data_IF_546785638480
#
_entry.id   IF_546785638480
#
_cell.length_a   1.000
_cell.length_b   1.000
_cell.length_c   1.000
_cell.angle_alpha   90.00
_cell.angle_beta   90.00
_cell.angle_gamma   90.00
#
_symmetry.space_group_name_H-M   'P 1'
#
loop_
_entity.id
_entity.type
_entity.pdbx_description
1 polymer ?
#
# COMPACT_ATOMS: atom_id res chain seq x y z
N UNK A 1 14.42 15.34 1.12
CA UNK A 1 14.28 14.61 -0.15
C UNK A 1 13.40 13.38 -0.42
N UNK A 2 13.20 13.03 0.73
CA UNK A 2 12.17 11.38 1.13
C UNK A 2 10.98 12.17 0.54
N UNK A 3 10.01 13.07 1.20
CA UNK A 3 8.57 12.96 0.69
C UNK A 3 8.70 13.36 -0.79
N UNK A 4 9.57 14.19 -2.02
CA UNK A 4 9.47 14.35 -2.91
C UNK A 4 9.63 13.02 -3.69
N UNK A 5 10.54 11.60 -3.68
CA UNK A 5 10.27 10.92 -3.76
C UNK A 5 8.74 9.84 -3.86
N UNK A 6 8.49 9.86 -2.58
CA UNK A 6 7.25 9.39 -2.36
C UNK A 6 6.02 9.72 -3.19
N UNK A 7 6.11 11.16 -3.57
CA UNK A 7 5.15 12.19 -4.15
C UNK A 7 5.23 11.23 -5.91
N UNK A 8 6.70 11.88 -6.39
CA UNK A 8 6.61 11.56 -7.65
C UNK A 8 6.76 9.89 -7.95
N UNK A 9 6.63 9.27 -6.96
CA UNK A 9 6.81 7.41 -6.90
C UNK A 9 4.91 7.30 -7.90
N UNK A 10 4.28 8.14 -6.83
CA UNK A 10 2.90 7.90 -7.02
C UNK A 10 2.17 8.62 -8.87
N UNK A 11 2.79 10.18 -8.79
CA UNK A 11 2.74 10.67 -10.12
C UNK A 11 3.16 10.38 -10.79
N UNK A 12 4.53 9.68 -11.19
CA UNK A 12 5.04 9.19 -12.53
C UNK A 12 4.40 7.58 -12.77
N UNK A 13 4.06 7.10 -11.52
CA UNK A 13 3.35 5.75 -11.69
C UNK A 13 1.96 6.02 -12.94
N UNK A 14 1.15 6.99 -12.37
CA UNK A 14 -0.07 7.54 -12.97
C UNK A 14 0.49 8.20 -14.55
N UNK A 15 1.40 8.77 -14.48
CA UNK A 15 1.90 9.39 -15.76
C UNK A 15 2.13 8.45 -16.73
N UNK A 16 3.04 7.04 -16.42
CA UNK A 16 3.23 5.74 -17.27
C UNK A 16 1.87 5.54 -17.62
N UNK A 17 0.91 4.81 -16.70
CA UNK A 17 -0.27 4.58 -17.24
C UNK A 17 -1.17 5.54 -17.61
N UNK A 18 -1.02 6.61 -17.79
CA UNK A 18 -1.89 7.96 -18.74
C UNK A 18 -1.35 7.69 -20.09
N UNK A 19 -0.15 7.66 -20.51
CA UNK A 19 0.67 7.14 -21.56
C UNK A 19 0.57 6.16 -22.41
N UNK A 20 1.04 4.85 -21.45
CA UNK A 20 1.48 4.00 -21.70
C UNK A 20 0.05 2.75 -22.00
N UNK A 21 -0.93 3.00 -21.60
CA UNK A 21 -1.81 2.58 -21.25
C UNK A 21 -2.16 1.04 -21.46
N UNK A 22 -1.13 0.10 -19.72
CA UNK A 22 -0.75 -0.84 -20.18
C UNK A 22 -2.16 -2.12 -19.90
N UNK A 23 -2.28 -2.84 -21.23
CA UNK A 23 -3.50 -4.08 -20.93
C UNK A 23 -3.37 -5.29 -20.81
N UNK A 24 -1.79 -5.24 -20.02
CA UNK A 24 -1.75 -6.66 -19.65
C UNK A 24 -1.83 -6.88 -18.93
N UNK A 25 -2.98 -7.40 -17.67
CA UNK A 25 -3.07 -7.96 -16.40
C UNK A 25 -2.41 -9.18 -15.32
N UNK A 26 -1.61 -9.87 -16.49
CA UNK A 26 -0.54 -10.57 -16.37
C UNK A 26 0.94 -10.15 -15.43
N UNK A 27 1.03 -9.35 -15.83
CA UNK A 27 2.31 -8.47 -15.70
C UNK A 27 2.59 -7.50 -14.28
N UNK A 28 1.40 -6.90 -14.21
CA UNK A 28 0.30 -5.88 -13.37
C UNK A 28 0.48 -6.68 -11.80
N UNK A 29 -0.23 -8.15 -12.22
CA UNK A 29 -0.43 -9.21 -11.04
C UNK A 29 0.90 -9.75 -10.60
N UNK A 30 1.84 -9.43 -11.29
CA UNK A 30 3.22 -10.23 -10.66
C UNK A 30 4.03 -9.32 -9.98
N UNK A 31 3.93 -7.87 -10.79
CA UNK A 31 4.31 -6.82 -10.30
C UNK A 31 3.85 -6.44 -8.82
N UNK A 32 2.62 -6.90 -8.92
CA UNK A 32 1.89 -6.75 -7.37
C UNK A 32 1.98 -8.18 -6.22
N UNK A 33 2.29 -9.00 -6.53
CA UNK A 33 2.88 -10.46 -5.84
C UNK A 33 3.97 -9.86 -5.58
N UNK A 34 5.09 -9.17 -6.25
CA UNK A 34 6.62 -8.43 -5.74
C UNK A 34 6.51 -7.72 -4.49
N UNK A 35 5.46 -6.52 -5.14
CA UNK A 35 5.36 -5.88 -4.13
C UNK A 35 4.96 -6.28 -3.01
N UNK A 36 3.84 -7.23 -2.56
CA UNK A 36 3.42 -7.76 -1.31
C UNK A 36 4.36 -8.66 -0.74
N UNK A 37 4.87 -9.30 -1.46
CA UNK A 37 6.11 -10.53 -0.85
C UNK A 37 6.84 -9.09 0.16
N UNK A 38 7.61 -8.68 -0.62
CA UNK A 38 8.44 -7.40 -0.54
C UNK A 38 8.02 -6.57 0.88
N UNK A 39 6.85 -5.89 0.83
CA UNK A 39 6.64 -5.22 1.97
C UNK A 39 6.05 -6.22 3.11
N UNK A 40 5.65 -7.31 2.98
CA UNK A 40 5.30 -8.39 4.20
C UNK A 40 7.09 -9.05 4.72
N UNK A 41 7.80 -8.98 4.11
CA UNK A 41 9.30 -9.44 4.20
C UNK A 41 9.69 -7.96 5.30
N UNK A 42 9.69 -7.10 4.91
CA UNK A 42 10.01 -5.85 5.68
C UNK A 42 9.19 -5.37 6.75
N UNK A 43 8.28 -5.75 6.81
CA UNK A 43 7.10 -6.02 8.00
C UNK A 43 7.68 -7.25 8.99
N UNK A 44 7.74 -8.08 8.41
CA UNK A 44 8.48 -9.36 9.56
C UNK A 44 10.07 -9.29 9.84
N UNK A 45 10.96 -8.48 9.08
CA UNK A 45 12.13 -8.72 9.36
C UNK A 45 12.90 -7.00 10.27
N UNK A 46 11.65 -6.00 9.74
CA UNK A 46 12.53 -5.07 10.68
C UNK A 46 11.04 -4.24 11.67
N UNK A 47 10.05 -3.80 11.30
CA UNK A 47 8.88 -3.62 11.97
C UNK A 47 8.28 -4.55 13.19
N UNK A 48 8.23 -5.49 12.74
CA UNK A 48 7.86 -6.75 14.21
C UNK A 48 8.66 -6.50 15.00
N UNK A 49 10.51 -6.71 14.79
CA UNK A 49 11.20 -6.73 15.99
C UNK A 49 11.20 -5.48 16.86
N UNK A 50 10.91 -4.01 16.10
CA UNK A 50 11.19 -2.92 16.26
C UNK A 50 9.94 -2.66 17.33
N UNK A 51 8.29 -3.15 17.19
CA UNK A 51 7.16 -3.22 17.74
C UNK A 51 7.35 -4.14 19.52
N UNK A 52 7.87 -5.14 19.27
CA UNK A 52 8.07 -6.27 20.47
C UNK A 52 9.25 -6.33 21.07
N UNK A 53 10.18 -5.34 20.64
CA UNK A 53 11.33 -5.49 21.50
C UNK A 53 10.71 -4.28 22.69
N UNK A 54 10.02 -3.88 23.02
CA UNK A 54 9.56 -2.20 23.01
C UNK A 54 8.34 -2.09 24.14
N UNK A 55 7.66 -2.97 23.88
CA UNK A 55 6.60 -3.35 24.74
C UNK A 55 5.82 -4.41 24.67
N UNK A 56 4.56 -4.64 25.82
CA UNK A 56 4.55 -5.76 26.04
C UNK A 56 3.62 -6.99 25.03
N UNK A 57 4.21 -8.00 24.79
CA UNK A 57 3.50 -8.78 23.46
C UNK A 57 2.46 -8.96 23.02
N UNK A 58 1.78 -8.90 24.15
CA UNK A 58 0.31 -9.62 23.68
C UNK A 58 -0.61 -8.20 23.34
N UNK A 59 -0.32 -7.39 23.98
CA UNK A 59 -0.44 -5.73 23.52
C UNK A 59 -0.56 -4.68 22.49
N UNK A 60 1.10 -5.78 21.79
CA UNK A 60 0.94 -5.40 20.14
C UNK A 60 0.00 -6.10 19.58
N UNK A 61 0.50 -7.17 19.99
CA UNK A 61 -0.90 -8.41 19.19
C UNK A 61 -2.25 -7.61 19.07
N UNK A 62 -2.64 -7.25 19.94
CA UNK A 62 -3.94 -6.50 20.40
C UNK A 62 -4.37 -5.56 18.94
N UNK A 63 -2.98 -4.26 18.86
CA UNK A 63 -2.93 -3.57 18.33
C UNK A 63 -2.71 -3.81 16.54
N UNK A 64 -1.67 -4.89 16.31
CA UNK A 64 -1.62 -5.76 14.96
C UNK A 64 -2.92 -5.86 14.54
N UNK A 65 -3.98 -6.91 15.40
CA UNK A 65 -5.19 -7.22 15.09
C UNK A 65 -6.34 -6.11 14.57
N UNK A 66 -6.32 -4.87 15.42
CA UNK A 66 -7.00 -3.93 15.37
C UNK A 66 -6.84 -3.34 13.94
N UNK A 67 -5.39 -3.05 13.46
CA UNK A 67 -5.08 -2.65 12.10
C UNK A 67 -5.32 -3.99 11.30
N UNK A 68 -5.53 -5.10 11.02
CA UNK A 68 -6.34 -5.82 10.38
C UNK A 68 -7.51 -5.68 10.04
N UNK A 69 -7.82 -5.67 11.32
CA UNK A 69 -9.44 -5.62 10.96
C UNK A 69 -9.79 -3.85 10.60
N UNK A 70 -9.10 -3.24 10.84
CA UNK A 70 -9.17 -1.47 10.30
C UNK A 70 -8.99 -1.36 8.74
N UNK A 71 -8.14 -2.15 8.01
CA UNK A 71 -8.34 -3.13 6.83
C UNK A 71 -9.09 -3.40 5.95
N UNK A 72 -9.95 -4.54 6.47
CA UNK A 72 -10.85 -4.84 6.17
C UNK A 72 -11.82 -4.03 5.92
N UNK A 73 -11.69 -3.29 7.10
CA UNK A 73 -13.29 -2.41 7.01
C UNK A 73 -13.16 -1.16 6.01
N UNK A 74 -11.60 -0.65 5.64
CA UNK A 74 -11.26 0.17 4.25
C UNK A 74 -11.19 -0.35 3.25
N UNK A 75 -11.06 -1.68 2.79
CA UNK A 75 -11.25 -2.32 1.91
C UNK A 75 -12.64 -2.54 1.39
N UNK A 76 -14.00 -2.58 2.05
CA UNK A 76 -15.13 -2.72 1.78
C UNK A 76 -15.24 -1.18 1.08
N UNK A 77 -14.82 -0.03 1.89
CA UNK A 77 -14.70 1.09 0.82
C UNK A 77 -13.78 1.38 -0.53
N UNK A 78 -12.95 0.56 -0.26
CA UNK A 78 -11.93 0.41 -1.89
C UNK A 78 -12.40 -0.23 -2.48
N UNK A 79 -13.51 -1.15 -2.38
CA UNK A 79 -13.65 -2.49 -3.11
C UNK A 79 -12.37 -3.28 -4.28
N UNK A 80 -11.32 -3.76 -3.11
CA UNK A 80 -10.08 -4.34 -3.96
C UNK A 80 -9.09 -3.37 -4.94
N UNK A 81 -9.25 -1.86 -5.00
CA UNK A 81 -8.46 -1.24 -5.72
C UNK A 81 -6.88 -1.43 -5.04
N UNK A 82 -6.74 -1.65 -3.88
CA UNK A 82 -5.06 -1.82 -3.91
C UNK A 82 -4.79 -2.89 -3.95
N UNK A 83 -5.46 -4.17 -4.46
CA UNK A 83 -4.99 -5.71 -4.74
C UNK A 83 -5.22 -5.94 -6.35
N UNK A 84 -5.89 -4.77 -6.98
CA UNK A 84 -6.24 -4.70 -7.98
C UNK A 84 -7.85 -5.88 -8.86
N UNK A 85 -8.60 -5.83 -7.56
CA UNK A 85 -9.82 -6.57 -8.13
C UNK A 85 -10.64 -5.63 -8.03
N UNK A 86 -10.56 -4.76 -9.05
CA UNK A 86 -11.88 -3.77 -9.17
C UNK A 86 -12.90 -3.77 -10.17
N UNK A 87 -13.96 -4.48 -9.81
CA UNK A 87 -14.94 -4.55 -10.85
C UNK A 87 -15.80 -2.85 -11.34
N UNK A 88 -15.46 -2.48 -12.61
CA UNK A 88 -15.60 -1.53 -13.33
C UNK A 88 -17.35 -0.91 -13.29
N UNK A 89 -17.50 -1.03 -12.49
CA UNK A 89 -18.88 -0.21 -12.65
C UNK A 89 -18.55 0.94 -13.57
N UNK A 90 -19.05 0.78 -15.10
CA UNK A 90 -18.73 1.95 -15.78
C UNK A 90 -19.76 3.12 -15.43
N UNK A 91 -21.05 3.12 -14.74
CA UNK A 91 -21.80 3.64 -15.45
C UNK A 91 -21.82 5.14 -14.30
N UNK A 92 -20.65 5.18 -13.26
CA UNK A 92 -20.69 6.00 -12.25
C UNK A 92 -19.81 7.17 -12.91
N UNK A 93 -20.49 8.62 -13.04
CA UNK A 93 -19.27 9.96 -13.51
C UNK A 93 -19.02 10.54 -12.52
N UNK A 94 -19.31 10.50 -11.11
CA UNK A 94 -18.96 11.13 -10.06
C UNK A 94 -17.31 11.18 -8.82
N UNK A 95 -16.92 11.76 -8.48
CA UNK A 95 -15.87 11.49 -8.25
C UNK A 95 -15.98 10.05 -6.65
N UNK A 96 -14.81 9.13 -6.78
CA UNK A 96 -15.45 8.57 -5.68
C UNK A 96 -14.96 8.29 -4.42
N UNK A 97 -15.76 9.44 -3.79
CA UNK A 97 -15.23 9.58 -2.68
C UNK A 97 -14.88 8.73 -1.30
N UNK A 98 -16.04 7.16 -1.38
CA UNK A 98 -15.23 6.34 -0.65
C UNK A 98 -14.08 6.24 -0.82
N UNK A 99 -13.84 5.39 -1.74
CA UNK A 99 -12.45 4.93 -2.36
C UNK A 99 -11.71 5.93 -2.04
N UNK A 100 -11.49 7.17 -2.26
CA UNK A 100 -10.72 8.02 -2.13
C UNK A 100 -10.17 7.83 -0.15
N UNK A 101 -11.30 8.50 0.15
CA UNK A 101 -11.03 8.20 1.72
C UNK A 101 -10.34 7.22 2.35
N UNK A 102 -11.11 6.18 1.60
CA UNK A 102 -10.28 4.52 2.48
C UNK A 102 -8.76 4.79 1.97
N UNK A 103 -8.73 4.63 0.64
CA UNK A 103 -7.38 4.98 0.39
C UNK A 103 -6.10 5.68 0.91
N UNK A 104 -6.97 6.78 1.28
CA UNK A 104 -6.00 7.78 2.08
C UNK A 104 -5.53 7.60 3.24
N UNK A 105 -6.79 6.90 4.13
CA UNK A 105 -6.61 7.06 5.11
C UNK A 105 -5.54 5.84 5.29
N UNK A 106 -5.63 4.77 4.71
CA UNK A 106 -4.45 3.68 4.76
C UNK A 106 -3.20 4.04 4.15
N UNK A 107 -3.07 5.21 3.27
CA UNK A 107 -1.45 5.36 2.68
C UNK A 107 -1.22 6.69 3.93
N UNK A 108 -1.98 7.49 4.61
CA UNK A 108 -1.58 8.03 6.01
C UNK A 108 -1.06 7.21 6.85
N UNK A 109 -1.71 6.18 7.60
CA UNK A 109 -1.29 5.62 8.19
C UNK A 109 0.45 4.86 7.92
N UNK A 110 0.45 4.21 6.57
CA UNK A 110 1.99 3.86 5.98
C UNK A 110 2.84 4.86 6.61
N UNK A 111 2.56 5.94 6.35
CA UNK A 111 3.64 6.91 6.68
C UNK A 111 4.25 7.06 8.25
N UNK A 112 3.59 6.76 8.78
CA UNK A 112 4.03 6.82 10.63
C UNK A 112 5.35 6.15 10.79
N UNK A 113 5.61 4.85 10.09
CA UNK A 113 7.24 4.05 10.70
C UNK A 113 7.91 4.34 9.57
N UNK A 114 7.95 5.31 9.06
CA UNK A 114 9.13 5.33 8.03
C UNK A 114 10.34 6.60 8.72
N UNK A 115 9.84 7.35 9.83
CA UNK A 115 10.72 7.78 10.50
C UNK A 115 12.10 7.33 11.41
N UNK A 116 11.39 5.70 11.76
CA UNK A 116 12.83 4.91 12.53
C UNK A 116 12.94 3.98 12.01
N UNK A 117 12.94 4.06 10.96
CA UNK A 117 13.12 2.47 9.73
C UNK A 117 13.58 3.47 8.37
N UNK A 118 14.73 3.78 8.26
CA UNK A 118 15.54 3.64 7.02
C UNK A 118 15.10 3.42 5.55
N UNK A 119 15.29 1.83 5.65
CA UNK A 119 15.03 0.90 4.49
C UNK A 119 13.34 1.09 4.17
N UNK A 120 12.50 1.04 5.57
CA UNK A 120 11.09 1.07 4.73
C UNK A 120 10.87 1.96 4.09
N UNK A 121 11.33 3.71 4.01
CA UNK A 121 11.04 4.52 2.75
C UNK A 121 10.57 3.63 1.05
N UNK A 122 12.05 2.72 1.07
CA UNK A 122 12.15 1.97 -0.12
C UNK A 122 10.99 1.19 -0.08
N UNK A 123 10.03 0.44 0.45
CA UNK A 123 9.03 -0.96 0.73
C UNK A 123 7.81 0.11 0.10
N UNK A 124 7.84 1.18 1.10
CA UNK A 124 6.31 1.60 1.01
C UNK A 124 6.52 2.25 -0.16
N UNK A 125 7.52 2.85 -1.14
CA UNK A 125 8.07 3.43 -2.78
C UNK A 125 7.74 1.97 -3.60
N UNK A 126 8.20 0.94 -3.56
CA UNK A 126 7.96 -0.23 -4.14
C UNK A 126 6.85 -0.50 -4.37
N UNK A 127 5.99 -0.48 -3.01
CA UNK A 127 4.44 -0.63 -2.85
C UNK A 127 3.41 0.75 -3.24
N UNK A 128 3.76 1.33 -3.38
CA UNK A 128 3.04 2.40 -3.78
C UNK A 128 2.98 2.84 -5.57
N UNK A 129 3.86 1.77 -6.15
CA UNK A 129 4.07 1.86 -7.78
C UNK A 129 2.79 1.00 -8.40
N UNK A 130 2.79 0.35 -7.76
CA UNK A 130 1.66 -0.82 -8.23
C UNK A 130 0.54 -0.58 -7.97
N UNK A 131 0.07 0.21 -6.95
CA UNK A 131 -1.34 0.88 -6.31
C UNK A 131 -1.50 1.76 -6.98
N UNK A 132 -0.82 2.73 -7.59
CA UNK A 132 -0.70 3.61 -8.10
C UNK A 132 -1.12 3.72 -9.67
N UNK A 133 -0.64 2.64 -10.20
CA UNK A 133 -0.79 2.05 -11.40
C UNK A 133 -2.02 1.55 -11.52
N UNK A 134 -2.84 0.85 -10.53
CA UNK A 134 -3.94 -0.02 -10.71
C UNK A 134 -5.49 1.34 -10.69
N UNK A 135 -4.81 1.97 -9.60
CA UNK A 135 -5.91 3.07 -9.50
C UNK A 135 -5.97 3.48 -10.66
N UNK A 136 -4.67 3.99 -10.96
CA UNK A 136 -4.86 5.13 -12.63
C UNK A 136 -5.35 4.73 -13.54
N UNK A 137 -4.79 2.96 -13.78
CA UNK A 137 -6.40 2.11 -14.49
C UNK A 137 -7.46 2.17 -14.36
N UNK A 138 -8.01 2.52 -13.28
CA UNK A 138 -9.59 2.33 -13.08
C UNK A 138 -9.69 3.76 -13.00
N UNK A 139 -9.17 4.36 -12.48
CA UNK A 139 -9.83 6.26 -12.69
C UNK A 139 -9.72 6.88 -14.35
N UNK A 140 -8.91 6.28 -15.42
CA UNK A 140 -9.36 6.71 -16.23
C UNK A 140 -10.15 5.72 -17.22
N UNK A 141 -10.17 4.24 -17.26
CA UNK A 141 -11.14 3.61 -17.54
C UNK A 141 -12.74 3.82 -16.85
N UNK A 142 -13.02 4.72 -15.93
CA UNK A 142 -14.22 4.96 -15.61
C UNK A 142 -14.70 6.33 -16.31
N UNK A 143 -16.13 6.83 -15.93
CA UNK A 143 -16.59 7.61 -17.02
C UNK A 143 -16.28 9.22 -16.25
N UNK A 144 -15.24 9.12 -14.94
CA UNK A 144 -14.94 10.62 -14.54
C UNK A 144 -13.89 11.27 -15.46
N UNK A 145 -14.08 12.70 -15.29
CA UNK A 145 -13.37 13.89 -15.80
C UNK A 145 -12.01 13.72 -15.36
N UNK A 146 -10.84 13.59 -16.48
CA UNK A 146 -9.00 13.65 -16.45
C UNK A 146 -9.10 14.30 -15.11
N UNK A 147 -9.51 15.68 -15.32
CA UNK A 147 -9.09 16.97 -13.78
C UNK A 147 -9.33 16.06 -12.68
N UNK A 148 -10.51 15.11 -12.54
CA UNK A 148 -10.87 14.73 -11.10
C UNK A 148 -9.69 13.48 -10.87
N UNK A 149 -9.73 12.57 -11.90
CA UNK A 149 -8.33 11.71 -11.51
C UNK A 149 -6.96 12.32 -11.14
N UNK A 150 -6.73 13.42 -12.28
CA UNK A 150 -5.07 14.07 -11.71
C UNK A 150 -5.51 14.35 -10.42
N UNK A 151 -6.49 15.26 -9.98
CA UNK A 151 -6.91 15.88 -8.95
C UNK A 151 -6.51 14.65 -7.58
N UNK A 152 -7.47 13.67 -7.83
CA UNK A 152 -7.38 12.25 -6.69
C UNK A 152 -5.81 11.71 -6.73
N UNK A 153 -5.21 11.67 -7.63
CA UNK A 153 -3.37 11.13 -7.80
C UNK A 153 -2.88 12.13 -6.85
N UNK A 154 -3.57 13.47 -6.87
CA UNK A 154 -2.11 14.41 -6.39
C UNK A 154 -2.63 14.38 -5.21
N UNK A 155 -3.85 14.56 -4.89
CA UNK A 155 -4.25 14.23 -3.50
C UNK A 155 -3.84 13.16 -2.27
N UNK A 156 -3.70 12.00 -3.21
CA UNK A 156 -3.27 10.72 -2.61
C UNK A 156 -1.95 10.97 -2.59
N UNK A 157 -0.91 10.98 -3.04
CA UNK A 157 0.25 11.35 -3.06
C UNK A 157 0.98 11.95 -2.40
N UNK A 158 0.15 12.94 -1.68
CA UNK A 158 0.62 13.68 -0.35
C UNK A 158 0.06 12.83 0.93
N UNK A 159 -0.63 11.83 1.24
CA UNK A 159 -1.11 10.92 1.68
C UNK A 159 -0.05 10.51 3.05
N UNK A 160 0.73 9.71 2.25
CA UNK A 160 1.80 9.23 2.93
C UNK A 160 3.03 10.14 3.53
N UNK A 161 3.34 10.87 2.64
CA UNK A 161 4.07 12.36 2.85
C UNK A 161 3.77 12.92 4.51
N UNK A 162 2.50 13.35 4.68
CA UNK A 162 1.57 13.55 5.33
C UNK A 162 1.69 12.72 7.10
N UNK A 163 1.52 11.58 6.54
CA UNK A 163 1.90 10.84 7.32
C UNK A 163 2.95 10.43 7.97
N UNK A 164 4.27 10.83 7.39
CA UNK A 164 5.82 10.80 7.85
C UNK A 164 5.75 12.15 8.21
N UNK A 165 5.14 13.27 7.96
CA UNK A 165 5.26 14.14 8.49
C UNK A 165 4.35 14.41 9.88
N UNK A 166 3.14 14.51 9.86
CA UNK A 166 2.61 13.90 11.77
C UNK A 166 3.63 13.13 12.35
N UNK A 167 4.12 12.06 12.04
CA UNK A 167 5.16 11.08 12.95
C UNK A 167 6.45 12.08 13.21
N UNK A 168 6.63 12.67 12.40
CA UNK A 168 8.24 13.58 12.99
C UNK A 168 8.02 14.58 13.90
N UNK A 169 6.62 15.55 13.50
CA UNK A 169 6.54 16.88 14.25
C UNK A 169 5.10 16.72 15.68
N UNK A 170 4.47 15.56 15.29
CA UNK A 170 4.03 15.64 16.77
C UNK A 170 4.04 14.64 17.70
N UNK A 171 4.46 15.09 19.06
CA UNK A 171 5.04 13.93 19.93
C UNK A 171 3.72 12.80 20.65
N UNK A 172 2.33 13.06 19.87
CA UNK A 172 1.65 11.79 19.87
C UNK A 172 2.03 10.62 19.47
N UNK A 173 2.91 10.85 18.57
CA UNK A 173 3.45 9.51 17.11
C UNK A 173 4.50 9.37 18.13
N UNK A 174 5.39 10.53 18.03
CA UNK A 174 6.39 9.61 19.38
C UNK A 174 6.28 8.50 20.57
N UNK A 175 5.00 9.37 21.49
CA UNK A 175 4.68 8.72 22.79
C UNK A 175 3.63 7.31 22.03
N UNK A 176 2.90 7.03 21.17
CA UNK A 176 2.43 5.96 20.66
C UNK A 176 3.16 5.33 19.50
N UNK A 177 4.29 5.02 19.80
CA UNK A 177 4.91 4.55 18.38
C UNK A 177 4.48 3.45 18.73
N UNK A 178 4.81 2.48 19.09
CA UNK A 178 5.06 1.21 19.31
C UNK A 178 3.22 0.62 18.34
N UNK A 179 2.33 0.76 19.67
CA UNK A 179 0.66 0.86 19.01
C UNK A 179 0.33 1.23 17.60
N UNK A 180 0.88 2.53 17.63
CA UNK A 180 0.41 2.87 15.95
C UNK A 180 1.20 2.35 14.88
N UNK A 181 2.21 1.91 15.01
CA UNK A 181 3.49 0.95 14.41
C UNK A 181 2.78 -0.68 14.06
N UNK A 182 2.31 -1.16 15.29
CA UNK A 182 1.69 -2.27 15.50
C UNK A 182 0.34 -2.49 14.54
N UNK A 183 -0.33 -0.80 14.75
CA UNK A 183 -1.59 -0.98 13.59
C UNK A 183 -1.39 -1.07 12.17
N UNK A 184 0.08 -0.32 12.34
CA UNK A 184 0.42 -0.51 10.51
C UNK A 184 0.78 -1.40 9.95
N UNK A 185 1.31 -2.70 11.13
CA UNK A 185 1.90 -4.03 10.53
C UNK A 185 0.49 -5.14 10.28
N UNK A 186 -0.19 -4.50 11.48
CA UNK A 186 -2.03 -5.16 11.04
C UNK A 186 -2.38 -4.67 9.51
N UNK A 187 -1.94 -3.39 9.04
CA UNK A 187 -2.54 -3.15 7.15
C UNK A 187 -1.94 -3.79 6.40
N UNK A 188 -0.15 -3.61 6.85
CA UNK A 188 0.12 -4.45 5.75
C UNK A 188 0.23 -5.85 5.71
N UNK A 189 0.14 -6.24 6.92
CA UNK A 189 0.04 -8.29 7.08
C UNK A 189 -1.68 -8.50 5.96
N UNK A 190 -2.82 -7.41 6.07
CA UNK A 190 -4.07 -7.73 5.52
C UNK A 190 -3.55 -7.97 4.09
N UNK A 191 -2.99 -6.52 3.59
CA UNK A 191 -2.91 -6.32 2.18
C UNK A 191 -1.98 -7.16 1.44
N UNK A 192 -0.71 -7.59 2.29
CA UNK A 192 0.12 -8.58 1.69
C UNK A 192 -0.34 -9.93 1.27
N UNK A 193 -0.54 -10.31 2.35
CA UNK A 193 -1.57 -11.62 2.23
C UNK A 193 -2.79 -11.57 1.32
N UNK A 194 -3.74 -10.85 0.93
CA UNK A 194 -4.63 -10.65 0.17
C UNK A 194 -4.07 -10.69 -1.09
N UNK A 195 -2.90 -9.96 -1.76
CA UNK A 195 -1.79 -10.29 -2.58
C UNK A 195 -1.58 -11.14 -3.10
N UNK A 196 -0.91 -11.66 -1.85
CA UNK A 196 -0.13 -13.08 -2.09
C UNK A 196 -0.80 -13.87 -2.46
N UNK A 197 -2.30 -14.72 -1.36
CA UNK A 197 -2.76 -15.87 -1.36
C UNK A 197 -4.19 -15.83 -2.51
N UNK A 198 -4.62 -14.87 -2.43
CA UNK A 198 -6.06 -15.01 -3.40
C UNK A 198 -6.04 -14.43 -4.61
N UNK A 199 -4.52 -13.81 -5.08
CA UNK A 199 -4.74 -13.36 -6.37
C UNK A 199 -3.81 -15.02 -7.26
N UNK A 200 -4.20 -16.24 -6.62
CA UNK A 200 -3.78 -17.22 -7.24
C UNK A 200 -5.41 -17.89 -8.30
N UNK A 201 -5.35 -17.71 -9.41
CA UNK A 201 -6.66 -18.69 -10.05
C UNK A 201 -6.72 -19.88 -10.49
N UNK A 202 -7.54 -20.03 -9.74
CA UNK A 202 -7.59 -21.69 -10.04
C UNK A 202 -6.66 -23.22 -9.67
N UNK A 203 -5.73 -22.58 -8.19
CA UNK A 203 -5.27 -23.67 -7.91
C UNK A 203 -3.62 -23.89 -8.83
N UNK A 204 -3.55 -23.46 -9.93
CA UNK A 204 -2.48 -23.74 -10.59
C UNK A 204 -1.20 -23.26 -10.06
N UNK A 205 -0.30 -24.25 -10.49
CA UNK A 205 0.77 -23.87 -9.85
C UNK A 205 1.74 -22.54 -10.77
N UNK A 206 2.19 -21.58 -10.51
CA UNK A 206 2.84 -20.28 -11.25
C UNK A 206 3.93 -20.07 -10.64
N UNK A 207 5.10 -20.79 -11.78
CA UNK A 207 6.51 -19.93 -11.29
C UNK A 207 7.02 -18.85 -11.46
N UNK A 208 6.31 -18.70 -12.30
CA UNK A 208 6.65 -16.84 -12.60
C UNK A 208 6.50 -16.35 -11.21
N UNK A 209 5.32 -16.64 -10.37
CA UNK A 209 4.88 -15.41 -9.52
C UNK A 209 5.25 -16.20 -8.05
N UNK A 210 5.73 -17.11 -8.22
CA UNK A 210 7.00 -17.58 -7.25
C UNK A 210 8.51 -17.28 -7.23
N UNK A 211 8.71 -17.15 -8.41
CA UNK A 211 10.55 -16.39 -8.83
C UNK A 211 9.97 -15.19 -8.27
N UNK A 212 9.08 -14.60 -8.49
CA UNK A 212 9.47 -12.31 -8.16
C UNK A 212 8.62 -12.75 -6.78
N UNK A 213 8.37 -13.44 -5.90
CA UNK A 213 8.00 -13.54 -4.47
C UNK A 213 9.39 -13.77 -3.46
N UNK A 214 10.17 -14.84 -3.70
CA UNK A 214 11.17 -14.84 -3.75
C UNK A 214 12.29 -13.99 -4.19
N UNK A 215 12.27 -13.32 -4.65
CA UNK A 215 13.05 -11.88 -4.83
C UNK A 215 12.85 -11.08 -4.22
N UNK A 216 11.52 -10.47 -4.48
CA UNK A 216 10.76 -9.89 -3.26
C UNK A 216 11.31 -9.88 -1.86
N UNK A 217 11.54 -11.23 -1.47
CA UNK A 217 12.08 -11.33 -0.04
C UNK A 217 13.40 -11.38 0.17
N UNK A 218 14.37 -11.86 -0.99
CA UNK A 218 15.78 -11.76 -0.82
C UNK A 218 16.13 -9.99 -1.16
N UNK A 219 15.60 -9.74 -1.54
CA UNK A 219 15.72 -8.03 -1.74
C UNK A 219 15.11 -7.58 -0.21
N UNK A 220 14.23 -7.40 0.33
CA UNK A 220 14.09 -7.19 1.29
C UNK A 220 14.82 -7.05 2.69
N UNK A 221 15.53 -8.91 2.68
CA UNK A 221 16.04 -9.25 3.81
C UNK A 221 17.18 -8.45 3.43
N UNK A 222 17.92 -8.08 2.43
CA UNK A 222 19.66 -7.57 2.11
C UNK A 222 19.53 -6.40 2.43
N UNK A 223 18.49 -5.79 2.48
CA UNK A 223 18.00 -3.83 3.26
C UNK A 223 18.65 -3.81 4.48
#
# INVERSE_FOLDING_TARGET
>A
MTYVLLILGVLLSFAFVYFMRPTNNGDLKLLLAFSGAFLLSLTIFELFPSVYAISDSKTIGVYIMLGMLLQVFLEFFSKGAEHGHMHLDVEKANFPWLLFVSLSIHSLLEGFPIKTHDHLIYGILIHKIPIAMVLGIFLLNSKIKIIHAVLFMVLFSLMTPFGNYMAVHFDFATKYYAPITALVIGVFLHISTIILFESSEGHKFNLRKLVVIILGIIIAYSL
#
